data_IF_435683248688
#
_entry.id   IF_435683248688
#
_cell.length_a   1.000
_cell.length_b   1.000
_cell.length_c   1.000
_cell.angle_alpha   90.00
_cell.angle_beta   90.00
_cell.angle_gamma   90.00
#
_symmetry.space_group_name_H-M   'P 1'
#
loop_
_entity.id
_entity.type
_entity.pdbx_description
1 polymer ?
#
# COMPACT_ATOMS: atom_id res chain seq x y z
N UNK A 1 -8.95 6.93 -2.15
CA UNK A 1 -8.64 5.93 -0.75
C UNK A 1 -9.23 5.98 0.23
N UNK A 2 -10.53 4.90 0.61
CA UNK A 2 -11.09 4.96 1.83
C UNK A 2 -10.39 5.00 3.16
N UNK A 3 -9.11 4.72 3.08
CA UNK A 3 -7.89 4.94 4.52
C UNK A 3 -8.12 6.44 4.88
N UNK A 4 -7.88 6.50 6.32
CA UNK A 4 -7.74 7.80 6.62
C UNK A 4 -6.85 7.73 8.34
N UNK A 5 -6.13 9.32 8.67
CA UNK A 5 -5.57 8.94 9.95
C UNK A 5 -5.58 8.23 10.70
N UNK A 6 -4.79 7.17 11.53
CA UNK A 6 -3.33 7.09 11.18
C UNK A 6 -3.05 5.80 10.35
N UNK A 7 -4.26 5.68 9.83
CA UNK A 7 -3.74 4.29 8.50
C UNK A 7 -3.66 4.22 7.12
N UNK A 8 -3.81 5.85 6.89
CA UNK A 8 -3.24 6.58 5.33
C UNK A 8 -1.73 6.34 5.21
N UNK A 9 -1.60 5.32 4.04
CA UNK A 9 0.50 5.50 4.00
C UNK A 9 0.46 6.06 2.33
N UNK A 10 -0.05 6.82 2.19
CA UNK A 10 0.47 7.24 0.90
C UNK A 10 0.05 9.12 1.32
N UNK A 11 1.73 9.63 0.99
CA UNK A 11 1.43 10.92 0.59
C UNK A 11 1.09 11.66 -0.70
N UNK A 12 1.70 10.49 -1.74
CA UNK A 12 1.52 11.26 -3.42
C UNK A 12 1.94 10.31 -4.12
N UNK A 13 0.67 10.20 -5.21
CA UNK A 13 1.22 9.52 -6.58
C UNK A 13 2.41 10.17 -7.19
N UNK A 14 2.91 9.65 -8.01
CA UNK A 14 4.32 10.05 -8.64
C UNK A 14 4.14 9.78 -9.60
N UNK A 15 3.10 8.48 -10.51
CA UNK A 15 3.23 8.20 -11.62
C UNK A 15 2.11 7.35 -11.65
N UNK A 16 1.09 7.15 -12.95
CA UNK A 16 0.75 5.99 -13.19
C UNK A 16 0.03 5.51 -14.17
N UNK A 17 -0.23 3.98 -14.75
CA UNK A 17 -0.90 3.83 -16.28
C UNK A 17 -2.26 2.98 -15.84
N UNK A 18 -3.04 3.16 -15.74
CA UNK A 18 -4.00 2.75 -15.22
C UNK A 18 -4.39 1.36 -16.12
N UNK A 19 -4.33 0.14 -15.22
CA UNK A 19 -4.11 -1.10 -15.89
C UNK A 19 -2.84 -1.69 -15.85
N UNK A 20 -2.07 -0.84 -15.19
CA UNK A 20 -0.64 -1.05 -15.64
C UNK A 20 0.08 -1.06 -14.04
N UNK A 21 0.62 0.11 -13.60
CA UNK A 21 1.09 0.03 -12.88
C UNK A 21 1.18 1.57 -12.01
N UNK A 22 1.95 1.63 -10.98
CA UNK A 22 1.61 3.07 -10.35
C UNK A 22 3.05 2.92 -9.38
N UNK A 23 3.42 4.28 -9.15
CA UNK A 23 4.71 4.35 -8.29
C UNK A 23 4.24 5.02 -7.09
N UNK A 24 3.99 5.21 -6.29
CA UNK A 24 3.48 6.41 -5.24
C UNK A 24 4.54 6.72 -4.12
N UNK A 25 4.40 7.34 -3.93
CA UNK A 25 5.49 7.99 -2.40
C UNK A 25 4.69 8.01 -0.78
N UNK A 26 5.63 7.26 -0.05
CA UNK A 26 5.02 7.53 2.13
C UNK A 26 6.40 8.00 2.29
N UNK A 27 6.17 9.64 2.78
CA UNK A 27 7.32 9.96 3.38
C UNK A 27 7.17 9.46 5.03
N UNK A 28 8.66 8.77 5.38
CA UNK A 28 8.59 7.99 6.57
C UNK A 28 9.14 9.06 7.33
N UNK A 29 8.55 9.69 8.65
CA UNK A 29 9.00 10.72 9.25
C UNK A 29 8.47 10.21 10.80
N UNK A 30 9.90 11.21 11.92
CA UNK A 30 9.82 10.41 13.18
C UNK A 30 8.68 10.60 13.89
N UNK A 31 7.64 12.12 12.99
CA UNK A 31 6.16 11.73 13.64
C UNK A 31 5.64 10.72 13.64
N UNK A 32 5.45 9.57 13.54
CA UNK A 32 4.84 8.26 12.94
C UNK A 32 4.04 8.10 14.30
N UNK A 33 2.89 7.43 14.47
CA UNK A 33 2.43 6.98 16.01
C UNK A 33 3.06 5.68 16.33
N UNK A 34 3.54 4.66 15.34
CA UNK A 34 3.63 3.62 15.36
C UNK A 34 5.13 3.47 15.75
N UNK A 35 6.23 4.58 15.39
CA UNK A 35 7.86 4.57 16.40
C UNK A 35 7.42 4.77 17.44
N UNK A 36 6.49 4.93 18.14
CA UNK A 36 6.45 4.85 20.05
C UNK A 36 6.56 3.34 20.32
N UNK A 37 6.02 2.48 19.37
CA UNK A 37 5.96 1.21 20.38
C UNK A 37 7.11 0.37 19.60
N UNK A 38 7.36 0.57 18.16
CA UNK A 38 8.02 -0.22 17.47
C UNK A 38 9.31 0.46 17.05
N UNK A 39 10.40 0.13 17.93
CA UNK A 39 10.69 0.57 19.37
C UNK A 39 11.50 1.72 20.14
N UNK A 40 11.04 2.02 20.74
CA UNK A 40 11.65 3.49 21.84
C UNK A 40 13.09 3.52 21.34
N UNK A 41 13.68 2.29 21.72
CA UNK A 41 15.29 2.63 21.62
C UNK A 41 15.56 2.10 20.23
N UNK A 42 14.73 1.80 19.20
CA UNK A 42 15.63 1.62 17.59
C UNK A 42 14.34 1.44 16.72
N UNK A 43 13.79 3.00 16.79
CA UNK A 43 12.91 3.15 15.70
C UNK A 43 12.81 2.83 14.60
N UNK A 44 11.90 1.73 13.96
CA UNK A 44 12.01 0.78 12.51
C UNK A 44 10.49 0.93 12.42
N UNK A 45 10.25 1.29 10.87
CA UNK A 45 8.75 1.12 10.36
C UNK A 45 8.25 -0.55 10.19
N UNK A 46 7.30 -0.70 10.88
CA UNK A 46 7.03 -2.20 10.80
C UNK A 46 6.84 -2.37 9.25
N UNK A 47 7.36 -3.64 9.36
CA UNK A 47 7.33 -4.53 8.06
C UNK A 47 6.04 -4.37 7.49
N UNK A 48 5.01 -5.51 8.43
CA UNK A 48 3.42 -5.00 7.68
C UNK A 48 2.85 -3.94 7.60
N UNK A 49 3.15 -2.46 8.02
CA UNK A 49 2.93 -1.48 7.60
C UNK A 49 3.37 -1.15 6.23
N UNK A 50 5.01 -1.94 5.98
CA UNK A 50 5.39 -1.39 4.53
C UNK A 50 4.23 -1.98 3.45
N UNK A 51 4.03 -3.52 3.59
CA UNK A 51 3.31 -4.75 3.17
C UNK A 51 1.67 -3.62 2.92
N UNK A 52 1.08 -2.46 4.37
CA UNK A 52 -0.24 -2.42 4.02
C UNK A 52 0.18 -1.15 3.17
N UNK A 53 1.45 -0.05 3.02
CA UNK A 53 1.58 0.98 1.85
C UNK A 53 1.35 0.36 0.63
N UNK A 54 1.83 -0.77 0.18
CA UNK A 54 1.93 -1.48 -0.70
C UNK A 54 0.98 -1.72 -1.21
N UNK A 55 0.02 -2.13 -0.24
CA UNK A 55 -1.38 -2.89 -0.79
C UNK A 55 -2.40 -1.42 -1.13
N UNK A 56 -1.94 -0.16 -0.32
CA UNK A 56 -2.61 0.73 -0.34
C UNK A 56 -2.42 1.86 -2.13
N UNK A 57 -1.46 1.76 -2.37
CA UNK A 57 -0.71 1.71 -3.61
C UNK A 57 -1.79 1.29 -4.79
N UNK A 58 -1.62 -0.32 -4.36
CA UNK A 58 -2.63 -1.52 -5.54
C UNK A 58 -3.76 -0.54 -5.58
N UNK A 59 -4.80 0.07 -3.83
CA UNK A 59 -5.36 0.20 -4.34
C UNK A 59 -6.18 1.45 -5.18
N UNK A 60 -5.46 2.09 -5.22
CA UNK A 60 -5.36 3.17 -6.02
C UNK A 60 -5.49 2.67 -7.60
N UNK A 61 -4.00 2.13 -8.28
CA UNK A 61 -4.05 1.39 -9.15
C UNK A 61 -5.03 0.68 -9.39
N UNK A 62 -6.12 0.06 -8.68
CA UNK A 62 -7.67 -0.58 -8.67
C UNK A 62 -8.80 0.55 -9.61
N UNK A 63 -8.84 1.29 -8.52
CA UNK A 63 -9.81 2.72 -8.38
C UNK A 63 -9.48 3.17 -9.92
N UNK A 64 -8.42 3.72 -10.34
CA UNK A 64 -7.94 4.31 -11.22
C UNK A 64 -8.09 3.41 -12.91
N UNK A 65 -8.21 2.63 -12.53
CA UNK A 65 -8.16 1.55 -13.45
C UNK A 65 -10.08 1.16 -14.06
N UNK A 66 -10.29 0.98 -12.72
CA UNK A 66 -11.77 0.82 -12.74
C UNK A 66 -12.09 2.12 -13.45
N UNK A 67 -11.86 3.37 -13.30
CA UNK A 67 -12.62 4.50 -13.72
C UNK A 67 -13.35 5.19 -12.24
N UNK A 68 -13.41 4.38 -11.20
CA UNK A 68 -14.21 4.44 -9.96
C UNK A 68 -13.26 5.28 -9.04
N UNK A 69 -14.23 6.35 -8.44
CA UNK A 69 -13.49 6.78 -7.20
C UNK A 69 -13.87 6.28 -5.96
N UNK A 70 -12.72 5.83 -4.60
CA UNK A 70 -13.27 5.41 -3.36
C UNK A 70 -14.06 6.27 -2.83
N UNK A 71 -15.07 5.92 -2.14
CA UNK A 71 -16.29 6.52 -1.72
C UNK A 71 -16.55 5.75 -0.43
N UNK A 72 -17.31 6.12 0.51
CA UNK A 72 -17.87 5.74 1.94
C UNK A 72 -18.36 4.51 1.60
N UNK A 73 -18.76 3.55 0.85
CA UNK A 73 -19.57 2.26 0.39
C UNK A 73 -18.54 1.30 -0.19
N UNK A 74 -16.76 1.64 -0.11
CA UNK A 74 -15.98 0.93 -1.05
C UNK A 74 -15.01 0.60 -0.07
N UNK A 75 -14.82 -0.78 0.48
CA UNK A 75 -13.61 -1.31 0.76
C UNK A 75 -12.79 -2.19 0.21
N UNK A 76 -11.88 -2.02 0.86
CA UNK A 76 -10.77 -2.45 0.06
C UNK A 76 -9.97 -3.55 1.07
N UNK A 77 -10.09 -5.10 0.41
CA UNK A 77 -9.41 -6.35 1.56
C UNK A 77 -8.01 -6.51 0.74
N UNK A 78 -7.09 -7.27 1.59
CA UNK A 78 -6.13 -8.44 1.34
C UNK A 78 -7.23 -9.92 1.38
N UNK A 79 -7.13 -10.22 0.12
CA UNK A 79 -7.49 -11.54 -0.17
C UNK A 79 -5.99 -12.22 0.28
N UNK A 80 -4.42 -12.31 -0.27
CA UNK A 80 -3.84 -12.85 0.29
C UNK A 80 -2.23 -12.17 0.09
N UNK A 81 -1.36 -12.53 0.49
CA UNK A 81 -0.16 -12.25 0.26
C UNK A 81 0.57 -12.70 0.52
N UNK A 82 1.56 -13.25 -0.71
CA UNK A 82 2.57 -14.05 -1.11
C UNK A 82 4.11 -13.49 -1.32
N UNK A 83 4.99 -14.77 -0.96
CA UNK A 83 6.40 -13.99 -1.30
C UNK A 83 6.76 -12.98 -0.34
N UNK A 84 6.46 -12.19 0.86
CA UNK A 84 6.90 -11.43 1.37
C UNK A 84 8.77 -11.42 1.51
N UNK A 85 9.17 -10.42 1.70
CA UNK A 85 10.38 -9.90 1.91
C UNK A 85 10.88 -9.02 2.61
N UNK A 86 11.41 -8.53 3.38
CA UNK A 86 12.24 -7.69 4.01
C UNK A 86 13.34 -7.27 4.26
N UNK A 87 13.92 -6.84 2.92
CA UNK A 87 15.58 -6.54 2.73
C UNK A 87 16.43 -5.81 3.41
N UNK A 88 15.97 -4.46 3.96
CA UNK A 88 16.27 -3.61 4.56
C UNK A 88 15.31 -3.02 5.36
N UNK A 89 15.86 -2.22 6.88
CA UNK A 89 15.08 -1.93 7.65
C UNK A 89 14.49 -0.04 6.82
N UNK A 90 13.56 0.20 7.39
CA UNK A 90 12.78 1.75 6.72
C UNK A 90 12.79 2.19 7.93
N UNK A 91 13.46 3.81 8.22
CA UNK A 91 13.48 4.34 9.10
C UNK A 91 13.11 5.80 9.06
N UNK A 92 12.64 6.79 10.02
CA UNK A 92 12.55 7.92 9.65
C UNK A 92 13.64 8.45 9.37
N UNK A 93 12.97 9.34 7.91
CA UNK A 93 13.75 9.94 7.10
C UNK A 93 13.88 9.10 5.67
N UNK A 94 13.82 8.42 5.49
CA UNK A 94 13.17 7.32 4.06
C UNK A 94 12.45 7.96 3.32
N UNK A 95 12.50 8.12 1.85
CA UNK A 95 11.36 8.76 1.30
C UNK A 95 11.29 7.07 0.68
N UNK A 96 10.00 6.48 0.79
CA UNK A 96 9.29 5.30 0.37
C UNK A 96 8.75 5.13 -0.83
N UNK A 97 9.49 4.70 -2.16
CA UNK A 97 8.89 4.77 -2.67
C UNK A 97 8.29 3.34 -2.81
N UNK A 98 7.03 3.42 -3.49
CA UNK A 98 5.92 1.91 -3.58
C UNK A 98 5.98 1.87 -4.99
N UNK A 99 6.63 0.58 -5.50
CA UNK A 99 6.29 0.03 -7.11
C UNK A 99 5.11 -0.82 -6.84
N UNK A 100 4.21 -0.63 -7.81
CA UNK A 100 3.40 -1.84 -8.04
C UNK A 100 2.67 -1.70 -9.31
N UNK A 101 2.50 -3.06 -9.49
CA UNK A 101 2.17 -3.91 -11.33
C UNK A 101 1.24 -4.39 -10.90
N UNK A 102 -0.24 -4.02 -12.05
CA UNK A 102 -0.56 -5.29 -11.87
C UNK A 102 -0.29 -6.60 -12.43
N UNK A 103 -0.45 -7.81 -11.87
CA UNK A 103 0.20 -8.90 -12.83
C UNK A 103 -1.43 -9.24 -12.95
N UNK A 104 -2.88 -9.15 -12.53
CA UNK A 104 -4.10 -10.11 -12.71
C UNK A 104 -5.26 -9.45 -12.40
N UNK A 105 -6.32 -9.46 -13.25
CA UNK A 105 -7.51 -9.20 -12.51
C UNK A 105 -8.69 -9.93 -12.90
N UNK A 106 -9.04 -10.74 -12.33
CA UNK A 106 -10.21 -11.71 -12.75
C UNK A 106 -11.43 -11.88 -11.65
N UNK A 107 -12.56 -12.15 -12.01
CA UNK A 107 -13.46 -11.83 -11.27
C UNK A 107 -13.33 -11.12 -9.72
N UNK A 108 -13.26 -10.06 -10.05
CA UNK A 108 -13.24 -9.29 -8.72
C UNK A 108 -12.11 -9.31 -7.94
N UNK A 109 -10.51 -10.14 -8.55
CA UNK A 109 -9.72 -10.94 -7.58
C UNK A 109 -8.66 -9.84 -8.31
N UNK A 110 -8.06 -8.87 -7.35
CA UNK A 110 -6.70 -8.23 -8.37
C UNK A 110 -5.12 -8.75 -7.69
N UNK A 111 -4.64 -8.88 -8.42
CA UNK A 111 -3.24 -9.42 -8.31
C UNK A 111 -2.13 -8.39 -8.71
N UNK A 112 -1.18 -8.57 -7.45
CA UNK A 112 -0.13 -7.08 -7.89
C UNK A 112 1.51 -8.03 -7.47
N UNK A 113 2.59 -7.47 -8.04
CA UNK A 113 3.79 -7.53 -7.79
C UNK A 113 4.36 -5.98 -7.48
N UNK A 114 4.64 -6.08 -6.06
CA UNK A 114 4.84 -4.87 -5.29
C UNK A 114 6.41 -5.22 -5.02
N UNK A 115 7.14 -3.61 -4.83
CA UNK A 115 8.36 -3.42 -4.49
C UNK A 115 8.32 -2.24 -3.55
N UNK A 116 8.97 -1.95 -2.47
CA UNK A 116 9.10 -0.47 -1.79
C UNK A 116 10.33 -0.20 -1.71
N UNK A 117 11.03 0.59 -1.99
CA UNK A 117 12.48 1.05 -2.54
C UNK A 117 12.86 2.25 -1.58
N UNK A 118 13.72 2.39 -1.25
CA UNK A 118 14.55 3.35 -0.48
C UNK A 118 15.48 4.18 -1.32
N UNK A 119 15.53 4.89 -2.28
CA UNK A 119 16.48 5.32 -3.67
C UNK A 119 16.71 4.30 -4.81
N UNK A 120 17.82 3.55 -4.70
CA UNK A 120 17.85 2.29 -6.02
C UNK A 120 18.05 1.22 -4.97
N UNK A 121 17.34 1.11 -3.61
CA UNK A 121 17.26 -0.61 -2.92
C UNK A 121 16.29 -0.44 -2.61
N UNK A 122 15.73 -1.90 -3.16
CA UNK A 122 14.77 -2.24 -2.39
C UNK A 122 14.56 -2.80 -0.96
N UNK A 123 13.59 -2.43 -0.85
CA UNK A 123 13.20 -2.39 0.85
C UNK A 123 12.75 -3.60 1.30
N UNK A 124 11.79 -3.77 0.40
CA UNK A 124 10.71 -5.06 1.10
C UNK A 124 9.74 -5.02 -0.80
N UNK A 125 9.81 -6.15 -0.26
CA UNK A 125 8.49 -6.88 -1.98
C UNK A 125 7.67 -7.68 -1.38
N UNK A 126 6.76 -8.12 -1.99
CA UNK A 126 5.34 -8.88 -2.16
C UNK A 126 4.42 -9.00 -3.20
N UNK A 127 3.97 -10.28 -3.37
CA UNK A 127 3.09 -10.51 -4.09
C UNK A 127 1.88 -10.08 -3.39
N UNK A 128 0.60 -8.89 -3.67
CA UNK A 128 -0.64 -9.15 -3.07
C UNK A 128 -1.47 -9.22 -3.85
N UNK A 129 -2.39 -9.84 -3.15
CA UNK A 129 -4.20 -10.20 -3.76
C UNK A 129 -5.33 -9.39 -3.23
N UNK A 130 -6.02 -8.84 -3.23
CA UNK A 130 -6.98 -7.99 -3.21
C UNK A 130 -8.35 -7.92 -3.90
N UNK A 131 -9.40 -7.38 -2.83
CA UNK A 131 -10.70 -7.02 -3.52
C UNK A 131 -11.28 -6.27 -3.01
N UNK A 132 -12.02 -5.49 -3.63
CA UNK A 132 -12.81 -4.10 -3.69
C UNK A 132 -14.75 -4.86 -3.68
N UNK A 133 -14.55 -4.93 -2.80
CA UNK A 133 -16.81 -4.60 -1.99
C UNK A 133 -16.87 -3.73 -1.92
N UNK A 134 -18.11 -3.26 -2.26
CA UNK A 134 -19.10 -2.26 -1.94
C UNK A 134 -19.87 -2.40 -0.62
N UNK A 135 -20.07 -1.73 0.24
CA UNK A 135 -21.06 -1.92 1.70
C UNK A 135 -22.41 -2.16 1.52
N UNK A 136 -23.08 -3.19 1.95
CA UNK A 136 -24.59 -3.40 1.62
C UNK A 136 -24.96 -1.92 2.40
N UNK A 137 -26.03 -1.67 1.43
CA UNK A 137 -27.21 -0.61 1.31
C UNK A 137 -27.66 -0.52 2.92
N UNK A 138 -27.98 -1.80 3.47
CA UNK A 138 -28.76 -1.62 4.62
C UNK A 138 -27.46 -1.82 5.98
N UNK A 139 -26.28 -1.26 5.60
CA UNK A 139 -24.95 -1.67 6.46
C UNK A 139 -25.10 -0.26 7.54
N UNK A 140 -25.28 -0.34 8.67
CA UNK A 140 -25.71 0.54 9.87
C UNK A 140 -23.95 0.96 10.09
#
# INVERSE_FOLDING_TARGET
>A
LPHRYPFLLIDRVLSYEAGKDIVALKNVTINEPFFNGHFPHHPVMPGVLIVEAMAQAAAILSFVTMGAKADDKSIYYFVGIDNARFKRPVTAGDALHLHVRLTRHVRGIWKFAAEARVGDVVAAEAELMCTVRDLPENAA
#
